data_IF_200853250232
#
_entry.id   IF_200853250232
#
_cell.length_a   1.000
_cell.length_b   1.000
_cell.length_c   1.000
_cell.angle_alpha   90.00
_cell.angle_beta   90.00
_cell.angle_gamma   90.00
#
_symmetry.space_group_name_H-M   'P 1'
#
loop_
_entity.id
_entity.type
_entity.pdbx_description
1 polymer ?
#
# COMPACT_ATOMS: atom_id res chain seq x y z
N UNK A 1 23.43 -22.86 10.41
CA UNK A 1 22.78 -23.83 10.40
C UNK A 1 22.92 -24.39 11.70
N UNK A 2 22.32 -25.34 12.32
CA UNK A 2 21.97 -25.61 13.82
C UNK A 2 23.59 -26.45 14.17
N UNK A 3 24.50 -26.22 15.41
CA UNK A 3 25.75 -26.67 15.77
C UNK A 3 25.64 -27.80 17.43
N UNK A 4 24.19 -28.79 17.05
CA UNK A 4 24.08 -29.59 17.76
C UNK A 4 23.75 -29.19 19.01
N UNK A 5 23.56 -28.55 19.65
CA UNK A 5 23.45 -27.81 21.05
C UNK A 5 22.15 -28.19 21.19
N UNK A 6 21.68 -28.04 22.47
CA UNK A 6 20.49 -28.01 23.19
C UNK A 6 20.08 -26.69 22.80
N UNK A 7 20.49 -25.81 23.67
CA UNK A 7 20.16 -24.12 23.65
C UNK A 7 20.89 -23.42 23.02
N UNK A 8 20.09 -22.05 22.98
CA UNK A 8 20.72 -20.92 22.46
C UNK A 8 20.37 -20.99 20.77
N UNK A 9 20.53 -19.55 19.85
CA UNK A 9 20.12 -19.43 18.75
C UNK A 9 20.32 -20.29 17.43
N UNK A 10 21.49 -21.15 17.65
CA UNK A 10 21.89 -22.00 16.31
C UNK A 10 21.84 -23.62 17.09
N UNK A 11 20.80 -23.43 17.91
CA UNK A 11 20.35 -25.02 18.84
C UNK A 11 19.59 -26.16 17.92
N UNK A 12 19.76 -26.97 18.26
CA UNK A 12 19.44 -28.42 17.09
C UNK A 12 20.71 -29.11 16.21
N UNK A 13 19.86 -30.29 15.55
CA UNK A 13 20.77 -31.61 14.78
C UNK A 13 21.22 -30.15 13.71
N UNK A 14 22.26 -30.55 13.26
CA UNK A 14 22.48 -30.26 11.69
C UNK A 14 22.36 -31.15 10.48
N UNK A 15 20.79 -30.39 10.08
CA UNK A 15 19.50 -31.26 9.13
C UNK A 15 20.02 -30.11 7.89
N UNK A 16 19.76 -30.64 6.71
CA UNK A 16 19.53 -30.50 5.64
C UNK A 16 18.45 -30.29 5.14
N UNK A 17 18.31 -28.98 5.47
CA UNK A 17 16.75 -28.07 5.21
C UNK A 17 16.37 -27.85 3.52
N UNK A 18 15.51 -28.49 2.97
CA UNK A 18 15.06 -28.58 1.85
C UNK A 18 13.66 -27.16 1.50
N UNK A 19 14.27 -26.22 1.29
CA UNK A 19 13.10 -24.82 1.45
C UNK A 19 12.44 -24.80 0.23
N UNK A 20 11.11 -25.16 0.22
CA UNK A 20 9.75 -25.13 -0.93
C UNK A 20 9.66 -23.78 -1.26
N UNK A 21 9.10 -23.65 -1.94
CA UNK A 21 8.88 -22.45 -2.69
C UNK A 21 7.51 -21.84 -2.42
N UNK A 22 7.79 -21.22 -1.45
CA UNK A 22 6.36 -20.24 -1.03
C UNK A 22 5.90 -19.83 -2.41
N UNK A 23 4.51 -20.12 -3.22
CA UNK A 23 4.05 -19.42 -4.29
C UNK A 23 3.28 -18.71 -3.67
N UNK A 24 3.53 -17.03 -3.66
CA UNK A 24 3.04 -16.07 -3.71
C UNK A 24 2.60 -15.70 -5.12
N UNK A 25 1.28 -15.36 -5.54
CA UNK A 25 0.83 -14.42 -6.88
C UNK A 25 1.04 -13.13 -6.33
N UNK A 26 1.80 -12.29 -7.16
CA UNK A 26 2.36 -11.13 -6.66
C UNK A 26 1.34 -10.35 -7.69
N UNK A 27 1.53 -9.08 -7.47
CA UNK A 27 0.25 -8.12 -8.84
C UNK A 27 1.10 -8.33 -10.16
N UNK A 28 0.15 -9.34 -10.68
CA UNK A 28 0.45 -9.30 -12.25
C UNK A 28 0.14 -8.02 -12.90
N UNK A 29 0.63 -8.12 -13.95
CA UNK A 29 0.80 -6.86 -15.34
C UNK A 29 -0.74 -6.75 -15.59
N UNK A 30 -1.61 -8.17 -15.91
CA UNK A 30 -3.20 -7.74 -16.13
C UNK A 30 -3.88 -7.60 -15.15
N UNK A 31 -3.67 -7.47 -13.52
CA UNK A 31 -3.95 -7.41 -12.39
C UNK A 31 -4.12 -6.16 -12.24
N UNK A 32 -2.94 -5.66 -12.37
CA UNK A 32 -2.15 -3.61 -12.76
C UNK A 32 -3.75 -3.38 -13.31
N UNK A 33 -3.50 -3.71 -14.49
CA UNK A 33 -4.68 -2.76 -15.74
C UNK A 33 -5.94 -2.95 -15.26
N UNK A 34 -6.18 -3.84 -14.99
CA UNK A 34 -7.59 -4.20 -14.08
C UNK A 34 -8.01 -3.78 -13.70
N UNK A 35 -7.28 -3.20 -12.00
CA UNK A 35 -7.57 -2.60 -10.89
C UNK A 35 -7.48 -0.91 -11.29
N UNK A 36 -6.69 -0.81 -12.53
CA UNK A 36 -6.82 0.95 -12.78
C UNK A 36 -7.73 1.40 -13.31
N UNK A 37 -8.39 0.07 -14.11
CA UNK A 37 -9.58 0.53 -14.23
C UNK A 37 -11.12 0.27 -13.54
N UNK A 38 -11.24 -0.26 -12.82
CA UNK A 38 -12.01 -0.29 -11.97
C UNK A 38 -11.83 1.24 -10.98
N UNK A 39 -10.88 1.95 -10.79
CA UNK A 39 -10.78 2.54 -10.14
C UNK A 39 -11.29 3.85 -10.72
N UNK A 40 -10.79 4.27 -12.10
CA UNK A 40 -11.29 4.49 -13.16
C UNK A 40 -12.69 4.99 -13.29
N UNK A 41 -13.12 3.74 -13.17
CA UNK A 41 -15.07 3.76 -13.03
C UNK A 41 -15.44 3.45 -11.94
N UNK A 42 -15.41 3.08 -11.03
CA UNK A 42 -15.75 3.49 -9.44
C UNK A 42 -15.91 4.86 -8.43
N UNK A 43 -14.29 5.44 -8.39
CA UNK A 43 -13.55 6.42 -8.04
C UNK A 43 -13.77 6.00 -6.75
N UNK A 44 -13.52 6.69 -5.91
CA UNK A 44 -13.31 7.06 -4.38
C UNK A 44 -14.22 6.96 -3.62
N UNK A 45 -14.78 5.73 -2.59
CA UNK A 45 -16.00 5.85 -1.53
C UNK A 45 -15.82 6.86 -0.39
N UNK A 46 -16.35 7.19 0.20
CA UNK A 46 -17.00 8.29 1.12
C UNK A 46 -15.91 8.48 2.05
N UNK A 47 -15.10 7.40 2.60
CA UNK A 47 -14.10 7.14 3.75
C UNK A 47 -12.71 7.66 3.11
N UNK A 48 -12.79 7.26 2.10
CA UNK A 48 -11.44 7.38 0.92
C UNK A 48 -11.18 8.69 0.65
N UNK A 49 -12.50 9.86 0.37
CA UNK A 49 -12.84 10.90 0.11
C UNK A 49 -12.38 11.77 1.51
N UNK A 50 -12.80 11.37 2.15
CA UNK A 50 -12.70 12.10 4.07
C UNK A 50 -11.27 12.28 4.06
N UNK A 51 -10.60 11.14 4.12
CA UNK A 51 -9.28 11.03 3.86
C UNK A 51 -8.51 11.86 2.76
N UNK A 52 -8.57 11.71 1.71
CA UNK A 52 -7.95 12.80 0.77
C UNK A 52 -8.04 14.08 1.38
N UNK A 53 -8.96 14.57 2.22
CA UNK A 53 -9.50 16.13 2.61
C UNK A 53 -8.41 16.21 3.71
N UNK A 54 -8.59 15.48 4.25
CA UNK A 54 -7.53 15.61 5.74
C UNK A 54 -6.12 15.42 5.24
N UNK A 55 -5.48 15.01 4.18
CA UNK A 55 -4.59 14.69 2.99
C UNK A 55 -3.86 16.14 2.83
N UNK A 56 -5.12 16.88 1.86
CA UNK A 56 -4.95 18.00 1.63
C UNK A 56 -4.38 19.08 2.24
N UNK A 57 -4.66 19.15 3.52
CA UNK A 57 -4.89 19.80 4.58
C UNK A 57 -3.58 19.16 5.18
N UNK A 58 -2.99 18.26 5.32
CA UNK A 58 -1.35 18.53 5.59
C UNK A 58 -1.80 17.62 7.58
N UNK A 59 -2.98 16.95 7.66
CA UNK A 59 -3.21 16.19 8.55
C UNK A 59 -3.20 14.72 8.95
N UNK A 60 -1.93 14.35 8.46
CA UNK A 60 -1.06 13.05 8.38
C UNK A 60 -1.52 12.15 9.85
N UNK A 61 -1.76 11.97 10.81
CA UNK A 61 -1.83 11.65 12.12
C UNK A 61 -3.46 11.27 12.17
N UNK A 62 -4.15 12.34 11.69
CA UNK A 62 -5.73 12.61 11.69
C UNK A 62 -6.26 11.32 10.63
N UNK A 63 -5.28 11.10 9.46
CA UNK A 63 -6.08 10.48 8.38
C UNK A 63 -5.81 8.84 8.82
N UNK A 64 -4.39 8.81 9.64
CA UNK A 64 -4.09 7.42 10.20
C UNK A 64 -5.24 6.93 11.24
N UNK A 65 -5.30 7.80 12.27
CA UNK A 65 -6.46 7.51 13.04
C UNK A 65 -7.38 7.07 12.35
N UNK A 66 -8.14 7.98 11.54
CA UNK A 66 -9.09 7.75 10.69
C UNK A 66 -9.12 6.41 10.01
N UNK A 67 -8.52 6.48 9.45
CA UNK A 67 -7.82 4.79 8.65
C UNK A 67 -7.86 3.89 9.62
N UNK A 68 -7.51 4.02 10.57
CA UNK A 68 -7.47 2.59 11.29
C UNK A 68 -8.69 2.34 12.16
N UNK A 69 -9.47 3.70 12.16
CA UNK A 69 -10.79 3.16 12.71
C UNK A 69 -11.62 2.53 12.03
N UNK A 70 -11.73 3.20 10.55
CA UNK A 70 -12.04 2.07 9.41
C UNK A 70 -11.48 1.17 9.34
N UNK A 71 -10.43 0.39 9.36
CA UNK A 71 -9.66 -0.52 8.60
C UNK A 71 -9.23 -1.56 9.41
N UNK A 72 -9.84 -0.89 10.64
CA UNK A 72 -9.07 -1.95 12.07
C UNK A 72 -7.52 -1.67 12.43
N UNK A 73 -6.47 -2.30 11.66
CA UNK A 73 -5.02 -2.24 12.06
C UNK A 73 -4.37 -1.09 11.53
N UNK A 74 -3.41 -1.01 12.58
CA UNK A 74 -2.24 0.10 11.78
C UNK A 74 -1.84 0.02 10.67
N UNK A 75 -1.22 -1.73 10.01
CA UNK A 75 -0.33 -1.74 9.05
C UNK A 75 -1.83 -1.44 7.82
N UNK A 76 -2.87 -2.29 7.92
CA UNK A 76 -3.81 -1.66 6.88
C UNK A 76 -4.65 -0.36 6.66
N UNK A 77 -4.20 0.78 7.70
CA UNK A 77 -3.95 2.58 7.56
C UNK A 77 -2.88 2.92 7.12
N UNK A 78 -2.04 2.19 7.71
CA UNK A 78 -0.67 2.76 6.88
C UNK A 78 -0.45 2.56 5.47
N UNK A 79 -1.27 1.55 4.77
CA UNK A 79 -1.21 0.87 3.62
C UNK A 79 -2.27 1.99 2.83
N UNK A 80 -3.45 2.12 3.41
CA UNK A 80 -4.18 3.15 2.73
C UNK A 80 -4.46 4.61 2.81
N UNK A 81 -3.69 4.91 3.41
CA UNK A 81 -2.60 6.38 3.45
C UNK A 81 -1.94 6.62 2.48
N UNK A 82 -0.46 5.53 2.17
CA UNK A 82 -0.03 5.87 1.30
C UNK A 82 -0.50 5.60 -0.21
N UNK A 83 -1.59 4.88 -0.41
CA UNK A 83 -2.15 4.74 -1.87
C UNK A 83 -2.79 5.64 -1.97
N UNK A 84 -3.85 6.49 -0.92
CA UNK A 84 -4.66 7.88 -1.28
C UNK A 84 -3.35 8.98 -1.59
N UNK A 85 -2.37 9.00 -0.60
CA UNK A 85 -1.50 10.14 -0.73
C UNK A 85 -0.48 9.74 -2.46
N UNK A 86 -0.72 8.46 -2.92
CA UNK A 86 -0.08 8.89 -4.02
C UNK A 86 -0.93 8.72 -5.45
N UNK A 87 -2.39 8.66 -4.85
CA UNK A 87 -3.31 8.78 -5.65
C UNK A 87 -3.24 10.53 -5.69
N UNK A 88 -3.45 11.26 -4.61
CA UNK A 88 -2.98 12.83 -4.61
C UNK A 88 -2.31 13.08 -5.54
N UNK A 89 -0.91 13.20 -5.22
CA UNK A 89 -0.08 13.23 -6.36
C UNK A 89 -0.22 13.07 -7.79
N UNK A 90 -0.57 11.94 -8.04
CA UNK A 90 -0.76 11.67 -9.66
C UNK A 90 -2.15 12.91 -10.16
N UNK A 91 -2.98 12.85 -9.10
CA UNK A 91 -4.02 14.37 -9.76
C UNK A 91 -3.44 14.98 -9.97
N UNK A 92 -2.68 15.82 -8.87
CA UNK A 92 -1.48 17.07 -8.83
C UNK A 92 -0.79 17.21 -10.22
N UNK A 93 -0.58 16.09 -10.62
CA UNK A 93 0.68 15.53 -11.60
C UNK A 93 -0.19 15.97 -13.00
N UNK A 94 -0.87 15.27 -12.89
CA UNK A 94 -2.76 15.45 -14.38
C UNK A 94 -2.39 17.20 -14.69
N UNK A 95 -3.24 17.70 -13.26
CA UNK A 95 -3.56 18.85 -13.25
C UNK A 95 -2.48 20.18 -13.99
N UNK A 96 -0.96 19.48 -13.38
CA UNK A 96 -0.35 20.66 -13.89
C UNK A 96 0.19 20.83 -15.81
N UNK A 97 0.07 19.03 -16.08
CA UNK A 97 0.27 18.80 -17.20
C UNK A 97 -0.97 19.48 -18.00
N UNK A 98 -2.52 19.52 -17.62
CA UNK A 98 -3.71 20.55 -18.08
C UNK A 98 -2.60 22.00 -18.92
N UNK A 99 -2.76 22.78 -17.17
CA UNK A 99 -2.19 24.12 -17.30
C UNK A 99 -0.72 24.29 -18.09
N UNK A 100 -0.11 23.25 -18.42
CA UNK A 100 0.84 23.76 -19.90
C UNK A 100 0.67 23.64 -20.92
N UNK A 101 -0.67 22.35 -20.94
CA UNK A 101 -0.99 22.46 -22.80
C UNK A 101 -2.23 23.73 -22.95
N UNK A 102 -2.65 24.70 -22.03
CA UNK A 102 -3.55 25.50 -22.39
C UNK A 102 -2.52 26.76 -22.76
N UNK A 103 -0.79 26.43 -22.16
CA UNK A 103 -0.29 27.84 -22.90
C UNK A 103 0.43 27.76 -24.29
N UNK A 104 -0.14 26.86 -24.78
CA UNK A 104 0.75 26.69 -26.11
C UNK A 104 -0.46 27.11 -27.07
#
# INVERSE_FOLDING_TARGET
MARGIAVGLKRGYPVHTMKTAKRHYGVTKRKHVVNDVIREACGFSAYERHMMDLLRRGLDKKALKYAKKHLGTHKRGLAKRDEIQRALEAIKAAHAHLGHHEQH
#
